data_IF_058343125950
#
_entry.id   IF_058343125950
#
_cell.length_a   1.000
_cell.length_b   1.000
_cell.length_c   1.000
_cell.angle_alpha   90.00
_cell.angle_beta   90.00
_cell.angle_gamma   90.00
#
_symmetry.space_group_name_H-M   'P 1'
#
loop_
_entity.id
_entity.type
_entity.pdbx_description
1 polymer ?
#
# COMPACT_ATOMS: atom_id res chain seq x y z
N UNK A 1 -6.83 5.35 -21.05
CA UNK A 1 -6.92 5.49 -19.29
C UNK A 1 -7.91 5.01 -18.39
N UNK A 2 -7.26 4.34 -17.23
CA UNK A 2 -8.22 3.38 -16.41
C UNK A 2 -9.22 4.68 -15.92
N UNK A 3 -10.70 4.71 -16.00
CA UNK A 3 -11.46 5.36 -15.00
C UNK A 3 -11.68 4.60 -13.54
N UNK A 4 -11.31 5.64 -12.31
CA UNK A 4 -11.00 5.04 -11.10
C UNK A 4 -12.84 5.82 -10.44
N UNK A 5 -13.33 4.90 -10.21
CA UNK A 5 -15.02 5.11 -9.21
C UNK A 5 -14.56 6.56 -8.92
N UNK A 6 -15.54 7.26 -8.65
CA UNK A 6 -15.68 8.75 -7.86
C UNK A 6 -15.69 8.12 -6.34
N UNK A 7 -16.49 7.31 -6.09
CA UNK A 7 -17.30 6.55 -4.83
C UNK A 7 -15.46 6.13 -3.70
N UNK A 8 -14.72 5.82 -4.83
CA UNK A 8 -12.81 5.12 -4.31
C UNK A 8 -11.93 6.22 -4.17
N UNK A 9 -11.84 7.31 -4.79
CA UNK A 9 -11.19 8.03 -4.93
C UNK A 9 -10.96 8.57 -3.25
N UNK A 10 -11.64 8.67 -2.75
CA UNK A 10 -11.78 9.22 -1.07
C UNK A 10 -10.82 8.11 -0.40
N UNK A 11 -10.91 7.30 -1.13
CA UNK A 11 -9.89 5.66 -0.18
C UNK A 11 -8.38 5.45 -0.79
N UNK A 12 -8.29 6.41 -2.55
CA UNK A 12 -6.90 5.58 -2.48
C UNK A 12 -5.62 6.53 -1.72
N UNK A 13 -4.54 5.57 -2.23
CA UNK A 13 -3.60 6.12 -1.49
C UNK A 13 -2.66 7.05 -2.71
N UNK A 14 -2.59 8.46 -2.30
CA UNK A 14 -2.51 9.51 -3.36
C UNK A 14 -1.17 8.95 -4.23
N UNK A 15 -1.06 9.56 -5.06
CA UNK A 15 0.37 9.74 -6.09
C UNK A 15 0.77 10.55 -6.98
N UNK A 16 1.47 10.96 -7.44
CA UNK A 16 2.03 12.27 -8.14
C UNK A 16 1.73 11.97 -9.46
N UNK A 17 0.94 13.14 -10.45
CA UNK A 17 0.36 12.43 -11.51
C UNK A 17 -0.67 11.30 -11.48
N UNK A 18 -1.29 10.79 -10.52
CA UNK A 18 -2.54 9.73 -10.40
C UNK A 18 -3.78 10.51 -10.49
N UNK A 19 -4.59 10.00 -10.46
CA UNK A 19 -5.94 10.46 -9.42
C UNK A 19 -6.00 11.32 -8.64
N UNK A 20 -6.63 12.21 -8.85
CA UNK A 20 -6.67 13.53 -7.64
C UNK A 20 -7.55 13.05 -6.36
N UNK A 21 -6.87 13.00 -5.33
CA UNK A 21 -6.70 12.33 -3.71
C UNK A 21 -7.27 13.60 -3.00
N UNK A 22 -7.25 13.40 -1.65
CA UNK A 22 -8.08 14.47 -0.73
C UNK A 22 -7.11 15.50 -0.86
N UNK A 23 -7.94 16.66 -1.34
CA UNK A 23 -6.87 17.90 -0.94
C UNK A 23 -6.36 17.78 0.98
N UNK A 24 -4.61 17.93 0.47
CA UNK A 24 -3.74 17.86 1.78
C UNK A 24 -3.10 19.25 1.93
N UNK A 25 -3.52 19.54 3.02
CA UNK A 25 -2.70 20.75 3.66
C UNK A 25 -2.20 20.74 4.73
N UNK A 26 -1.33 20.86 5.47
CA UNK A 26 -0.65 20.61 6.67
C UNK A 26 -1.50 21.34 7.66
N UNK A 27 -1.97 20.39 9.03
CA UNK A 27 -3.02 21.16 9.65
C UNK A 27 -2.13 21.44 11.21
N UNK A 28 -2.63 23.04 11.39
CA UNK A 28 -1.73 23.75 12.11
C UNK A 28 -2.30 23.45 13.74
N UNK A 29 -3.34 22.96 13.87
CA UNK A 29 -3.70 22.59 15.24
C UNK A 29 -3.47 21.14 15.32
N UNK A 30 -3.24 20.32 14.64
CA UNK A 30 -2.65 18.92 15.16
C UNK A 30 -1.29 19.02 15.25
N UNK A 31 -0.44 20.25 14.41
CA UNK A 31 1.17 20.14 14.84
C UNK A 31 1.29 21.13 16.16
N UNK A 32 0.22 21.67 16.44
CA UNK A 32 0.28 22.60 18.15
C UNK A 32 0.17 21.56 19.07
N UNK A 33 -0.60 20.30 18.75
CA UNK A 33 -0.71 19.23 19.86
C UNK A 33 0.42 18.53 19.70
N UNK A 34 0.64 17.97 18.65
CA UNK A 34 2.25 17.06 18.22
C UNK A 34 3.58 18.01 18.93
N UNK A 35 3.88 19.28 18.46
CA UNK A 35 4.58 19.86 19.72
C UNK A 35 4.52 20.00 20.90
N UNK A 36 3.35 19.60 21.36
CA UNK A 36 2.81 19.92 23.29
C UNK A 36 3.30 18.30 23.32
N UNK A 37 3.27 17.37 22.79
CA UNK A 37 3.23 16.07 22.86
C UNK A 37 4.78 15.60 22.89
N UNK A 38 5.64 16.51 21.80
CA UNK A 38 6.98 16.70 21.73
C UNK A 38 7.61 16.52 23.46
N UNK A 39 7.46 18.36 23.53
CA UNK A 39 7.83 18.67 24.67
C UNK A 39 7.60 18.00 26.13
N UNK A 40 6.17 17.40 26.39
CA UNK A 40 6.44 16.15 27.47
C UNK A 40 7.07 14.86 27.06
N UNK A 41 7.13 14.14 26.01
CA UNK A 41 8.28 13.34 25.68
C UNK A 41 9.68 13.67 25.85
N UNK A 42 10.30 14.58 25.63
CA UNK A 42 11.64 15.03 25.66
C UNK A 42 11.87 14.26 26.99
N UNK A 43 11.71 14.35 27.77
CA UNK A 43 12.39 13.79 29.31
C UNK A 43 12.28 12.26 29.37
N UNK A 44 11.25 11.61 28.30
CA UNK A 44 11.42 9.87 28.39
C UNK A 44 12.62 10.05 27.30
N UNK A 45 12.73 10.47 26.15
CA UNK A 45 13.72 10.30 25.24
C UNK A 45 15.17 10.47 25.62
N UNK A 46 15.04 11.79 26.64
CA UNK A 46 16.81 11.48 27.06
C UNK A 46 16.80 10.56 27.54
N UNK A 47 15.69 10.34 28.66
CA UNK A 47 16.19 8.68 29.62
C UNK A 47 17.01 7.55 28.71
N UNK A 48 15.99 7.16 27.69
CA UNK A 48 15.83 6.34 26.79
C UNK A 48 17.64 6.19 25.72
N UNK A 49 17.97 7.84 25.43
CA UNK A 49 19.01 7.89 24.93
C UNK A 49 20.07 7.44 25.90
N UNK A 50 19.93 7.57 27.14
CA UNK A 50 21.28 7.47 27.74
C UNK A 50 21.19 5.98 28.34
N UNK A 51 20.10 5.20 27.78
CA UNK A 51 20.22 3.48 28.74
C UNK A 51 21.47 2.76 27.91
N UNK A 52 22.10 1.96 28.41
CA UNK A 52 23.48 1.07 28.27
C UNK A 52 22.99 0.45 26.69
N UNK A 53 21.84 0.27 26.64
CA UNK A 53 21.10 -0.87 25.25
C UNK A 53 20.45 0.07 24.29
N UNK A 54 20.68 1.01 23.90
CA UNK A 54 20.16 2.05 23.22
C UNK A 54 20.92 2.03 22.42
N UNK A 55 20.68 2.05 20.78
CA UNK A 55 21.52 2.10 19.68
C UNK A 55 22.08 3.53 19.58
N UNK A 56 24.03 3.55 19.63
CA UNK A 56 24.26 4.77 19.97
C UNK A 56 23.97 5.73 18.83
N UNK A 57 23.79 5.47 17.81
CA UNK A 57 23.23 6.81 16.78
C UNK A 57 22.01 6.92 16.89
N UNK A 58 21.08 6.51 17.41
CA UNK A 58 19.57 7.02 17.93
C UNK A 58 20.31 7.85 19.19
N UNK A 59 20.85 7.52 20.47
CA UNK A 59 20.99 8.39 21.14
C UNK A 59 21.95 9.58 21.09
N UNK A 60 22.36 9.89 20.04
CA UNK A 60 23.73 10.93 19.17
C UNK A 60 22.44 11.51 18.76
N UNK A 61 21.20 11.28 18.43
CA UNK A 61 20.50 11.76 17.36
C UNK A 61 19.25 12.41 17.99
N UNK A 62 18.88 11.84 19.26
CA UNK A 62 18.19 12.26 20.27
C UNK A 62 18.54 13.36 21.24
N UNK A 63 20.10 13.24 21.19
CA UNK A 63 20.95 14.94 21.81
C UNK A 63 20.91 15.52 20.92
N UNK A 64 20.94 15.42 20.13
CA UNK A 64 21.31 16.58 18.78
C UNK A 64 19.37 17.14 18.65
N UNK A 65 18.98 16.67 18.51
CA UNK A 65 16.99 16.76 18.13
C UNK A 65 16.60 17.66 19.58
N UNK A 66 17.55 17.26 20.79
CA UNK A 66 16.70 18.04 22.28
C UNK A 66 17.84 19.42 22.51
N UNK A 67 19.19 19.16 21.79
CA UNK A 67 19.37 20.76 21.80
C UNK A 67 19.21 21.45 20.62
N UNK A 68 18.53 21.24 19.44
CA UNK A 68 17.41 22.05 19.10
C UNK A 68 18.05 21.47 17.26
N UNK A 69 19.10 20.91 17.09
CA UNK A 69 19.49 20.21 15.89
C UNK A 69 18.03 20.12 15.03
N UNK A 70 17.97 20.24 13.92
CA UNK A 70 17.09 19.71 12.87
C UNK A 70 17.79 17.80 12.24
N UNK A 71 17.32 16.98 12.98
CA UNK A 71 17.98 16.05 13.13
C UNK A 71 17.09 14.98 12.59
N UNK A 72 16.39 14.10 11.79
CA UNK A 72 15.37 13.44 11.56
C UNK A 72 15.16 12.56 12.23
N UNK A 73 16.34 11.50 12.61
CA UNK A 73 16.19 10.30 13.48
C UNK A 73 15.79 10.77 14.81
N UNK A 74 16.59 11.51 15.10
CA UNK A 74 16.25 12.14 16.84
C UNK A 74 14.68 12.90 16.70
N UNK A 75 14.60 13.68 15.67
CA UNK A 75 12.66 13.90 15.89
C UNK A 75 11.88 12.50 15.69
N UNK A 76 12.35 11.81 15.01
CA UNK A 76 11.71 10.36 15.06
C UNK A 76 11.58 9.36 16.54
N UNK A 77 12.56 9.72 16.89
CA UNK A 77 12.69 8.99 17.86
C UNK A 77 12.22 9.45 19.12
N UNK A 78 12.08 10.86 19.23
CA UNK A 78 11.15 11.22 20.63
C UNK A 78 9.84 11.19 20.58
N UNK A 79 9.07 11.17 18.86
CA UNK A 79 7.83 11.37 18.70
C UNK A 79 7.59 9.85 19.08
N UNK A 80 8.36 8.44 18.75
CA UNK A 80 7.94 6.87 18.59
C UNK A 80 7.86 7.66 20.21
N UNK A 81 9.10 7.56 21.27
CA UNK A 81 8.62 7.98 22.71
C UNK A 81 7.28 8.94 23.24
N UNK A 82 7.20 9.50 22.29
CA UNK A 82 5.55 10.62 22.85
C UNK A 82 4.58 9.46 22.32
N UNK A 83 4.42 9.07 21.17
CA UNK A 83 3.26 8.11 20.49
C UNK A 83 3.22 6.31 21.83
N UNK A 84 4.95 6.24 22.34
CA UNK A 84 4.44 5.02 23.21
C UNK A 84 3.92 5.20 24.48
N UNK A 85 4.70 6.16 24.69
CA UNK A 85 4.49 6.69 26.52
C UNK A 85 3.48 7.51 27.00
N UNK A 86 2.92 8.28 25.90
CA UNK A 86 1.90 9.58 26.69
C UNK A 86 0.33 8.88 26.37
N UNK A 87 0.08 8.08 26.04
CA UNK A 87 -1.24 7.81 25.32
C UNK A 87 -2.00 8.36 24.73
N UNK A 88 -2.00 9.83 24.71
CA UNK A 88 -3.42 10.79 24.40
C UNK A 88 -2.73 11.10 22.95
N UNK A 89 -1.62 10.41 22.23
CA UNK A 89 -1.31 10.85 20.84
C UNK A 89 -1.48 10.68 19.66
N UNK A 90 -1.77 11.50 18.84
CA UNK A 90 -1.95 10.87 17.53
C UNK A 90 -1.01 11.08 16.32
N UNK A 91 -0.10 10.04 15.68
CA UNK A 91 0.90 9.57 15.09
C UNK A 91 1.00 10.96 13.64
N UNK A 92 -0.43 10.96 13.12
CA UNK A 92 -0.32 12.15 11.76
C UNK A 92 0.15 12.93 12.25
N UNK A 93 -0.18 13.68 13.16
CA UNK A 93 0.08 15.10 13.68
C UNK A 93 1.04 15.36 14.10
N UNK A 94 2.18 14.50 14.19
CA UNK A 94 3.99 14.57 14.18
C UNK A 94 4.25 15.23 12.65
N UNK A 95 3.58 14.88 11.87
CA UNK A 95 3.66 15.00 10.10
C UNK A 95 3.19 16.61 9.93
N UNK A 96 2.44 16.33 10.10
CA UNK A 96 1.96 18.49 10.44
C UNK A 96 3.05 19.37 10.76
N UNK A 97 3.86 18.90 12.18
CA UNK A 97 4.54 19.93 12.85
C UNK A 97 5.81 19.50 12.19
N UNK A 98 6.21 18.30 11.84
CA UNK A 98 7.59 18.72 10.91
C UNK A 98 7.60 19.15 9.33
N UNK A 99 6.60 19.03 8.52
CA UNK A 99 6.13 19.71 7.58
C UNK A 99 6.14 21.14 7.73
N UNK A 100 5.09 21.71 8.96
CA UNK A 100 5.65 23.38 8.90
C UNK A 100 6.58 23.66 9.81
N UNK A 101 7.36 23.20 10.65
CA UNK A 101 8.73 23.35 11.58
C UNK A 101 10.00 23.30 9.97
N UNK A 102 9.79 22.42 9.04
CA UNK A 102 11.09 21.99 8.57
C UNK A 102 10.90 21.56 7.24
N UNK A 103 9.85 21.68 6.66
CA UNK A 103 8.98 21.50 5.56
C UNK A 103 9.30 19.87 5.72
N UNK A 104 8.49 19.66 4.14
CA UNK A 104 7.75 18.41 3.50
C UNK A 104 8.72 16.90 3.56
N UNK A 105 10.49 17.68 2.80
CA UNK A 105 11.33 16.67 2.96
C UNK A 105 11.96 16.01 4.41
N UNK A 106 12.19 17.04 5.49
CA UNK A 106 12.59 17.27 6.48
C UNK A 106 11.39 15.63 7.12
N UNK A 107 9.90 16.57 7.04
CA UNK A 107 9.04 15.07 7.44
C UNK A 107 9.04 13.43 6.76
N UNK A 108 9.84 13.60 5.25
CA UNK A 108 9.71 12.05 4.61
C UNK A 108 10.73 11.83 5.44
N UNK A 109 12.57 12.29 5.85
CA UNK A 109 13.12 11.74 6.65
C UNK A 109 12.85 10.95 7.70
N UNK A 110 11.93 11.99 8.31
CA UNK A 110 12.00 11.63 10.00
C UNK A 110 10.65 10.20 9.93
N UNK A 111 9.85 10.46 9.22
CA UNK A 111 8.81 9.44 8.87
C UNK A 111 9.62 8.00 8.23
N UNK A 112 10.71 8.18 7.67
CA UNK A 112 11.55 7.11 7.04
C UNK A 112 12.08 6.66 8.18
N UNK A 113 12.49 7.58 8.81
CA UNK A 113 13.86 6.61 10.13
C UNK A 113 12.74 6.35 11.45
N UNK A 114 12.02 6.83 11.74
CA UNK A 114 10.57 6.55 12.54
C UNK A 114 9.72 4.96 11.83
N UNK A 115 9.77 4.76 11.12
CA UNK A 115 9.69 3.03 10.35
C UNK A 115 10.31 2.25 10.89
N UNK A 116 11.89 2.49 11.36
CA UNK A 116 12.59 1.53 11.70
C UNK A 116 12.89 1.37 13.28
N UNK A 117 12.43 2.41 13.79
CA UNK A 117 12.80 3.06 15.50
C UNK A 117 11.43 2.28 16.51
N UNK A 118 12.01 1.14 17.17
CA UNK A 118 11.38 0.48 18.28
C UNK A 118 11.53 1.44 19.76
N UNK A 119 10.61 1.75 20.34
CA UNK A 119 10.95 2.35 22.13
C UNK A 119 10.60 1.34 23.05
N UNK A 120 11.86 1.08 23.85
CA UNK A 120 11.06 0.13 24.53
C UNK A 120 11.77 -1.73 24.64
N UNK A 121 11.22 -2.39 25.71
CA UNK A 121 12.04 -3.84 25.91
C UNK A 121 11.80 -4.44 24.24
N UNK A 122 12.92 -5.33 24.40
CA UNK A 122 12.73 -6.59 23.22
C UNK A 122 12.02 -8.00 23.45
N UNK A 123 10.82 -7.69 22.76
CA UNK A 123 10.62 -9.09 22.82
C UNK A 123 11.29 -10.40 21.84
N UNK A 124 11.88 -11.17 23.36
CA UNK A 124 12.30 -12.07 22.99
C UNK A 124 11.95 -13.70 23.15
N UNK A 125 12.11 -14.31 22.02
CA UNK A 125 11.92 -15.83 21.39
C UNK A 125 12.58 -16.51 23.06
N UNK A 126 11.80 -17.17 23.58
CA UNK A 126 11.88 -18.04 24.49
C UNK A 126 11.25 -19.45 24.35
N UNK A 127 12.73 -20.38 24.07
CA UNK A 127 12.17 -21.76 24.11
C UNK A 127 11.57 -22.41 25.82
N UNK A 128 10.76 -23.13 25.59
CA UNK A 128 10.25 -23.59 26.70
C UNK A 128 10.76 -24.90 26.13
N UNK A 129 11.83 -25.54 27.40
CA UNK A 129 12.40 -27.26 26.73
C UNK A 129 11.31 -28.28 26.29
N UNK A 130 10.08 -28.18 25.96
CA UNK A 130 9.12 -29.02 26.15
C UNK A 130 8.94 -28.97 24.25
N UNK A 131 9.83 -28.06 23.93
CA UNK A 131 9.54 -27.67 22.00
C UNK A 131 8.24 -26.79 21.63
N UNK A 132 8.06 -26.23 22.76
CA UNK A 132 6.83 -25.26 22.58
C UNK A 132 7.60 -24.05 22.46
N UNK A 133 7.45 -23.06 21.67
CA UNK A 133 8.51 -21.52 21.60
C UNK A 133 6.86 -20.72 22.15
N UNK A 134 7.57 -20.18 23.26
CA UNK A 134 6.85 -19.68 24.23
C UNK A 134 7.58 -18.04 24.13
N UNK A 135 6.82 -17.33 23.49
CA UNK A 135 6.88 -15.54 23.27
C UNK A 135 7.18 -15.04 25.10
N UNK A 136 8.21 -14.65 24.95
CA UNK A 136 7.94 -13.42 26.50
C UNK A 136 7.76 -12.03 25.63
N UNK A 137 6.58 -11.57 25.77
CA UNK A 137 6.45 -10.12 25.63
C UNK A 137 6.65 -9.29 27.05
N UNK A 138 7.57 -8.54 27.20
CA UNK A 138 7.75 -7.74 28.06
C UNK A 138 6.35 -6.27 28.26
N UNK A 139 5.08 -6.89 28.00
CA UNK A 139 3.69 -5.88 28.40
C UNK A 139 3.79 -5.49 30.06
N UNK A 140 3.71 -4.64 30.50
CA UNK A 140 3.71 -3.80 31.56
C UNK A 140 2.08 -3.45 31.60
N UNK A 141 1.29 -4.78 31.84
CA UNK A 141 -0.27 -4.44 32.20
C UNK A 141 -0.32 -3.74 33.71
N UNK A 142 -0.55 -2.61 33.44
CA UNK A 142 0.06 -1.97 34.81
C UNK A 142 0.70 -0.26 34.01
N UNK A 143 0.38 0.53 35.84
CA UNK A 143 1.74 1.68 35.55
C UNK A 143 2.94 0.94 34.83
N UNK A 144 3.30 1.87 33.57
CA UNK A 144 4.79 0.86 33.69
C UNK A 144 5.86 1.52 34.85
N UNK A 145 6.71 0.64 35.19
CA UNK A 145 7.86 0.75 36.17
C UNK A 145 7.78 2.25 36.24
N UNK A 146 7.35 2.94 37.58
CA UNK A 146 7.57 4.65 37.57
C UNK A 146 9.55 4.42 37.14
N UNK A 147 9.54 5.29 36.44
CA UNK A 147 10.68 5.77 36.27
C UNK A 147 11.63 4.40 34.63
N UNK A 148 11.14 3.56 34.11
CA UNK A 148 11.59 2.94 32.95
C UNK A 148 11.01 2.70 31.69
N UNK A 149 11.89 4.10 31.17
CA UNK A 149 11.56 3.88 29.65
C UNK A 149 11.53 2.76 28.42
N UNK A 150 12.91 2.06 28.66
CA UNK A 150 13.97 1.02 28.09
C UNK A 150 14.42 1.58 26.61
N UNK A 151 14.71 1.16 26.19
CA UNK A 151 16.26 1.65 24.97
C UNK A 151 15.48 1.89 23.85
N UNK A 152 15.72 2.63 23.12
CA UNK A 152 15.64 3.30 21.78
C UNK A 152 16.79 2.16 20.35
N UNK A 153 15.90 1.64 19.59
CA UNK A 153 17.03 0.56 18.50
C UNK A 153 16.59 0.48 17.23
N UNK A 154 16.76 0.08 16.47
CA UNK A 154 16.52 -0.14 15.25
C UNK A 154 15.58 -1.72 14.83
N UNK A 155 14.70 -1.93 14.77
CA UNK A 155 14.05 -2.97 14.31
C UNK A 155 15.13 -3.76 13.61
N UNK A 156 14.96 -5.45 14.03
CA UNK A 156 15.43 -6.20 13.42
C UNK A 156 14.76 -7.68 12.71
N UNK A 157 15.22 -8.36 11.64
CA UNK A 157 15.11 -9.88 11.54
C UNK A 157 14.98 -11.01 12.87
N UNK A 158 15.01 -10.29 13.70
CA UNK A 158 15.14 -11.21 15.08
C UNK A 158 13.74 -10.94 16.06
N UNK A 159 13.11 -9.47 15.98
CA UNK A 159 11.97 -9.13 16.45
C UNK A 159 10.98 -9.91 16.09
N UNK A 160 10.53 -10.89 17.32
CA UNK A 160 8.94 -11.88 17.04
C UNK A 160 8.15 -11.19 16.75
N UNK A 161 7.60 -10.02 17.03
CA UNK A 161 6.52 -9.28 17.09
C UNK A 161 6.64 -7.70 17.25
N UNK A 162 6.32 -6.67 16.82
CA UNK A 162 6.02 -5.52 17.19
C UNK A 162 5.17 -5.18 18.60
N UNK A 163 5.64 -5.00 19.24
CA UNK A 163 5.00 -4.33 20.67
C UNK A 163 4.21 -2.92 20.54
N UNK A 164 3.53 -2.43 19.91
CA UNK A 164 2.61 -0.91 20.22
C UNK A 164 2.36 -0.31 19.00
N UNK A 165 2.16 1.31 19.91
CA UNK A 165 1.68 2.07 19.18
C UNK A 165 3.29 2.37 17.67
N UNK A 166 2.88 2.91 16.67
CA UNK A 166 3.91 3.48 16.25
C UNK A 166 3.77 4.72 15.61
N UNK A 167 4.55 5.64 14.97
CA UNK A 167 4.75 6.97 14.87
C UNK A 167 4.23 7.04 12.86
N UNK A 168 5.09 5.89 12.35
CA UNK A 168 5.26 5.38 11.29
C UNK A 168 3.63 4.78 10.68
N UNK A 169 2.83 4.99 11.65
CA UNK A 169 1.68 3.97 11.39
C UNK A 169 0.70 4.19 10.04
N UNK A 170 -0.04 3.49 9.07
CA UNK A 170 -1.09 3.70 8.48
C UNK A 170 -1.37 5.21 8.08
N UNK A 171 -1.99 6.25 8.97
CA UNK A 171 -2.50 6.93 8.80
C UNK A 171 -1.55 8.12 8.61
N UNK A 172 -0.35 7.99 9.72
CA UNK A 172 0.89 8.86 9.56
C UNK A 172 1.23 8.83 7.56
N UNK A 173 1.86 7.54 7.73
CA UNK A 173 2.05 7.14 6.22
C UNK A 173 1.37 7.76 5.09
N UNK A 174 -0.10 8.09 5.09
CA UNK A 174 -0.76 8.01 4.10
C UNK A 174 -1.05 9.62 4.03
N UNK A 175 -1.22 10.00 5.25
CA UNK A 175 -1.05 11.33 5.56
C UNK A 175 0.11 12.19 4.43
N UNK A 176 1.19 11.68 4.51
CA UNK A 176 2.66 12.57 4.37
C UNK A 176 2.56 11.83 2.77
N UNK A 177 2.11 10.80 1.89
CA UNK A 177 1.95 10.04 1.41
C UNK A 177 1.17 11.44 -0.12
N UNK A 178 0.14 12.13 0.95
CA UNK A 178 -0.76 12.68 0.30
C UNK A 178 -0.14 14.22 0.05
N UNK A 179 0.31 14.42 1.33
CA UNK A 179 1.43 15.88 0.77
C UNK A 179 2.54 15.35 -0.28
N UNK A 180 3.31 15.18 0.09
CA UNK A 180 4.05 14.65 -1.10
C UNK A 180 3.51 14.77 -2.63
N UNK A 181 2.27 13.99 -2.75
CA UNK A 181 1.76 13.93 -3.73
C UNK A 181 1.08 15.13 -4.82
N UNK A 182 0.81 16.11 -3.58
CA UNK A 182 0.01 17.30 -3.87
C UNK A 182 1.48 18.70 -4.04
N UNK A 183 2.87 18.21 -3.60
CA UNK A 183 3.76 18.96 -3.90
C UNK A 183 4.31 19.61 -5.21
N UNK A 184 5.03 20.64 -5.06
CA UNK A 184 5.05 21.13 -6.22
C UNK A 184 6.73 20.30 -6.40
N UNK A 185 7.10 20.30 -7.54
CA UNK A 185 8.16 19.26 -8.24
C UNK A 185 9.97 19.96 -7.72
N UNK A 186 9.97 20.48 -7.51
CA UNK A 186 11.07 21.11 -6.83
C UNK A 186 11.30 20.80 -5.12
N UNK A 187 10.39 20.53 -4.45
CA UNK A 187 9.88 20.32 -3.41
C UNK A 187 9.46 18.27 -3.03
N UNK A 188 9.13 17.92 -3.99
CA UNK A 188 9.08 17.20 -4.30
C UNK A 188 10.53 15.94 -4.45
N UNK A 189 11.26 16.36 -5.51
CA UNK A 189 12.32 16.14 -5.88
C UNK A 189 13.38 16.17 -4.59
N UNK A 190 13.39 17.31 -3.85
CA UNK A 190 14.06 17.84 -2.78
C UNK A 190 13.91 16.74 -1.67
N UNK A 191 12.48 15.99 -1.45
CA UNK A 191 11.90 14.90 -0.34
C UNK A 191 12.91 13.48 -1.04
N UNK A 192 12.58 13.52 -2.45
CA UNK A 192 13.30 12.28 -2.93
C UNK A 192 14.77 12.23 -2.61
N UNK A 193 15.92 13.42 -2.55
CA UNK A 193 17.06 13.56 -2.63
C UNK A 193 17.18 13.32 -1.26
N UNK A 194 16.72 13.62 -0.49
CA UNK A 194 16.51 13.83 1.05
C UNK A 194 16.61 11.92 1.72
N UNK A 195 15.39 11.29 1.18
CA UNK A 195 15.10 10.35 2.03
C UNK A 195 16.14 9.51 1.28
N UNK A 196 16.93 9.11 -0.02
CA UNK A 196 17.60 8.98 -0.54
C UNK A 196 18.82 8.24 0.65
N UNK A 197 19.15 9.22 1.26
CA UNK A 197 19.88 8.75 2.18
C UNK A 197 19.49 8.32 3.66
N UNK A 198 18.42 8.24 4.03
CA UNK A 198 17.81 7.47 5.03
C UNK A 198 17.17 6.23 4.90
N UNK A 199 17.23 6.08 3.81
CA UNK A 199 16.60 4.23 3.08
C UNK A 199 17.30 3.06 3.65
N UNK A 200 18.25 3.25 5.31
CA UNK A 200 19.41 1.98 5.26
C UNK A 200 19.17 0.88 5.41
N UNK A 201 18.06 0.15 5.75
CA UNK A 201 17.44 -1.00 6.32
C UNK A 201 16.41 -1.25 5.15
N UNK A 202 15.67 -2.59 5.59
CA UNK A 202 14.48 -2.89 4.88
C UNK A 202 13.40 -2.08 5.11
N UNK A 203 13.12 -1.88 6.64
CA UNK A 203 11.74 -1.37 6.56
C UNK A 203 11.61 0.47 5.63
N UNK A 204 12.88 0.99 6.18
CA UNK A 204 13.42 2.74 5.65
C UNK A 204 12.70 1.95 4.21
N UNK A 205 13.42 1.34 3.61
CA UNK A 205 13.04 1.07 1.79
C UNK A 205 11.76 0.98 1.35
N UNK A 206 11.28 -0.34 2.40
CA UNK A 206 10.06 0.05 2.44
C UNK A 206 8.95 1.12 2.49
N UNK A 207 9.22 1.89 3.36
CA UNK A 207 8.52 3.26 4.01
C UNK A 207 8.88 4.65 2.51
N UNK A 208 10.17 4.19 2.51
CA UNK A 208 10.41 5.20 1.36
C UNK A 208 9.91 5.11 -0.34
N UNK A 209 9.88 3.87 -0.40
CA UNK A 209 8.62 3.21 -1.90
C UNK A 209 7.82 3.39 -1.38
N UNK A 210 6.95 3.54 -0.44
CA UNK A 210 5.57 3.94 -0.05
C UNK A 210 5.40 5.54 -0.26
N UNK A 211 6.53 6.26 0.02
CA UNK A 211 5.69 7.95 0.77
C UNK A 211 6.25 8.20 -1.34
N UNK A 212 6.93 7.57 -1.78
CA UNK A 212 8.00 7.98 -2.89
C UNK A 212 7.35 6.94 -3.94
N UNK A 213 6.53 6.53 -5.02
CA UNK A 213 6.21 5.52 -5.49
C UNK A 213 6.60 6.01 -6.95
N UNK A 214 6.58 7.06 -7.50
CA UNK A 214 7.63 7.40 -8.70
C UNK A 214 9.29 6.87 -8.77
N UNK A 215 9.49 6.26 -7.82
CA UNK A 215 10.82 6.20 -7.71
C UNK A 215 11.67 4.60 -8.26
N UNK A 216 10.64 3.86 -9.18
CA UNK A 216 9.91 2.52 -9.19
C UNK A 216 11.04 1.83 -9.01
N UNK A 217 12.49 1.89 -8.65
CA UNK A 217 13.85 1.62 -8.22
C UNK A 217 13.86 0.89 -7.39
N UNK A 218 13.16 1.85 -6.16
CA UNK A 218 13.12 1.99 -4.77
C UNK A 218 12.46 0.58 -4.71
N UNK A 219 10.89 0.64 -4.96
CA UNK A 219 10.07 -0.77 -5.39
C UNK A 219 10.34 -1.81 -5.74
N UNK A 220 11.52 -1.94 -6.78
CA UNK A 220 11.90 -3.02 -7.14
C UNK A 220 12.74 -3.70 -5.91
N UNK A 221 13.81 -2.90 -5.28
CA UNK A 221 14.08 -3.19 -3.89
C UNK A 221 13.59 -3.91 -3.02
N UNK A 222 12.40 -3.16 -2.65
CA UNK A 222 11.45 -3.24 -1.14
C UNK A 222 10.37 -4.96 -1.20
N UNK A 223 10.25 -5.09 -2.92
CA UNK A 223 9.91 -6.23 -3.16
C UNK A 223 10.39 -7.08 -3.43
N UNK A 224 12.22 -7.30 -3.26
CA UNK A 224 13.35 -8.66 -3.34
C UNK A 224 13.39 -8.37 -1.61
N UNK A 225 13.01 -7.89 -1.04
CA UNK A 225 13.11 -8.19 0.45
C UNK A 225 11.88 -8.46 1.38
N UNK A 226 12.06 -9.70 2.08
CA UNK A 226 11.09 -10.12 3.14
C UNK A 226 10.88 -8.96 4.47
N UNK A 227 10.56 -7.97 4.00
CA UNK A 227 10.31 -7.30 5.37
C UNK A 227 9.00 -8.06 6.07
N UNK A 228 8.80 -8.98 6.92
CA UNK A 228 7.35 -9.51 7.28
C UNK A 228 7.24 -8.68 8.25
N UNK A 229 7.29 -7.32 8.41
CA UNK A 229 7.22 -7.13 9.96
C UNK A 229 6.80 -5.63 9.60
N UNK A 230 6.20 -5.07 10.50
CA UNK A 230 5.42 -3.69 10.00
C UNK A 230 6.72 -2.42 11.22
N UNK A 231 6.00 -1.43 10.19
CA UNK A 231 4.78 -0.52 10.42
C UNK A 231 3.47 -0.30 8.96
N UNK A 232 4.10 -0.71 7.81
CA UNK A 232 3.61 -0.55 6.75
C UNK A 232 3.72 -2.25 6.43
N UNK A 233 2.05 -2.59 6.21
CA UNK A 233 1.75 -4.15 5.67
C UNK A 233 1.61 -3.87 3.97
N UNK A 234 0.91 -5.37 3.79
CA UNK A 234 1.12 -5.53 2.36
C UNK A 234 0.18 -4.85 1.15
N UNK A 235 -0.87 -4.04 1.76
CA UNK A 235 -1.53 -2.70 1.17
C UNK A 235 -0.66 -1.32 0.83
N UNK A 236 0.31 -1.11 1.32
CA UNK A 236 1.34 -0.11 1.45
C UNK A 236 2.55 -0.46 0.11
N UNK A 237 2.71 -1.82 0.30
CA UNK A 237 3.67 -2.55 -0.38
C UNK A 237 2.92 -2.61 -1.89
N UNK A 238 1.62 -2.62 -2.46
CA UNK A 238 0.91 -2.93 -3.64
C UNK A 238 0.37 -1.36 -4.01
N UNK A 239 0.21 -0.51 -3.22
CA UNK A 239 -0.12 1.39 -3.22
C UNK A 239 1.48 1.69 -3.75
N UNK A 240 2.47 1.45 -3.61
CA UNK A 240 3.84 1.55 -4.08
C UNK A 240 4.10 0.97 -5.53
N UNK A 241 3.05 0.34 -5.90
CA UNK A 241 3.79 -0.26 -7.59
C UNK A 241 3.86 0.73 -8.42
N UNK A 242 4.05 0.92 -9.61
CA UNK A 242 4.33 1.80 -10.59
C UNK A 242 4.46 0.97 -11.91
N UNK A 243 4.89 -0.41 -12.06
CA UNK A 243 5.37 -0.82 -13.34
C UNK A 243 4.78 -2.53 -13.00
N UNK A 244 3.99 -2.77 -14.55
CA UNK A 244 3.87 -3.97 -14.99
C UNK A 244 5.13 -5.39 -14.05
N UNK A 245 5.97 -5.27 -13.93
CA UNK A 245 7.19 -6.07 -13.41
C UNK A 245 6.86 -6.09 -11.75
N UNK A 246 6.36 -5.08 -11.16
CA UNK A 246 6.13 -5.46 -9.54
C UNK A 246 4.43 -6.30 -9.61
N UNK A 247 4.12 -5.82 -9.66
CA UNK A 247 2.72 -6.60 -10.11
C UNK A 247 3.29 -8.67 -10.14
N UNK A 248 3.48 -8.82 -11.34
CA UNK A 248 3.97 -9.93 -11.04
C UNK A 248 4.40 -10.69 -9.91
N UNK A 249 5.41 -10.24 -9.06
CA UNK A 249 5.54 -10.42 -8.09
C UNK A 249 4.88 -10.96 -6.89
N UNK A 250 3.53 -10.03 -6.89
CA UNK A 250 2.51 -10.59 -6.14
C UNK A 250 1.43 -11.46 -6.48
N UNK A 251 1.27 -12.69 -5.66
CA UNK A 251 0.36 -13.43 -5.38
C UNK A 251 -0.89 -13.49 -4.91
N UNK A 252 -1.12 -12.43 -3.95
CA UNK A 252 -2.12 -12.09 -2.87
C UNK A 252 -2.20 -10.88 -2.36
N UNK A 253 -3.58 -10.20 -2.66
CA UNK A 253 -4.09 -8.78 -2.27
C UNK A 253 -4.92 -8.87 -1.21
N UNK A 254 -5.21 -7.87 -0.16
CA UNK A 254 -6.26 -7.38 0.14
C UNK A 254 -7.30 -6.51 -0.75
N UNK A 255 -8.67 -6.87 -0.94
CA UNK A 255 -9.86 -6.81 -2.22
C UNK A 255 -10.59 -5.97 -1.54
N UNK A 256 -9.75 -4.20 -1.49
CA UNK A 256 -10.19 -3.07 -1.28
C UNK A 256 -10.71 -2.38 -2.39
N UNK A 257 -11.33 -1.36 -2.11
CA UNK A 257 -11.93 -0.49 -3.18
C UNK A 257 -10.20 0.80 -2.92
N UNK A 258 -9.75 0.95 -1.76
CA UNK A 258 -8.58 1.81 -1.86
C UNK A 258 -7.30 0.94 -2.20
N UNK A 259 -7.39 -0.53 -2.07
CA UNK A 259 -6.32 -0.83 -2.73
C UNK A 259 -6.41 -1.33 -4.33
N UNK A 260 -7.72 -1.69 -4.69
CA UNK A 260 -7.74 -1.79 -6.20
C UNK A 260 -7.61 -0.68 -7.06
N UNK A 261 -8.54 0.25 -6.14
CA UNK A 261 -8.17 1.40 -6.86
C UNK A 261 -6.68 2.03 -7.13
N UNK A 262 -6.61 2.20 -5.68
CA UNK A 262 -4.35 2.73 -6.29
C UNK A 262 -3.70 1.64 -7.14
N UNK A 263 -4.06 0.41 -7.46
CA UNK A 263 -3.58 -0.16 -8.13
C UNK A 263 -3.91 0.12 -9.52
N UNK A 264 -5.34 0.23 -9.95
CA UNK A 264 -5.60 0.47 -10.92
C UNK A 264 -4.94 1.87 -11.46
N UNK A 265 -5.14 3.46 -10.69
CA UNK A 265 -4.40 4.50 -10.69
C UNK A 265 -2.89 4.52 -10.96
N UNK A 266 -2.18 3.68 -10.11
CA UNK A 266 -0.77 3.23 -10.77
C UNK A 266 -0.23 2.41 -11.88
N UNK A 267 -0.76 1.64 -12.00
CA UNK A 267 -0.42 0.59 -13.20
C UNK A 267 -1.37 0.72 -14.38
N UNK A 268 -2.91 1.02 -14.64
CA UNK A 268 -3.78 1.10 -15.41
C UNK A 268 -4.24 -0.10 -15.76
N UNK A 269 -4.05 -0.91 -16.73
CA UNK A 269 -4.23 -1.95 -17.62
C UNK A 269 -3.13 -3.20 -16.85
N UNK A 270 -2.24 -2.72 -16.56
CA UNK A 270 -1.54 -3.71 -16.24
C UNK A 270 -1.55 -4.32 -14.96
N UNK A 271 -2.54 -3.87 -13.68
CA UNK A 271 -2.75 -4.55 -12.61
C UNK A 271 -4.25 -5.59 -13.45
N UNK A 272 -4.86 -5.86 -14.44
CA UNK A 272 -5.50 -6.74 -14.97
C UNK A 272 -4.65 -8.05 -14.64
N UNK A 273 -4.09 -8.51 -14.60
CA UNK A 273 -3.31 -10.15 -14.56
C UNK A 273 -3.50 -10.55 -12.70
N UNK A 274 -3.55 -9.41 -11.91
CA UNK A 274 -3.53 -9.23 -10.69
C UNK A 274 -4.59 -9.69 -10.12
N UNK A 275 -5.26 -8.54 -11.05
CA UNK A 275 -7.16 -8.54 -10.42
C UNK A 275 -7.61 -9.86 -10.96
N UNK A 276 -7.56 -10.74 -11.99
CA UNK A 276 -7.90 -12.06 -12.31
C UNK A 276 -7.17 -13.36 -11.54
N UNK A 277 -6.12 -13.13 -10.72
CA UNK A 277 -5.07 -13.92 -9.64
C UNK A 277 -6.53 -13.55 -8.41
N UNK A 278 -6.71 -12.41 -8.31
CA UNK A 278 -7.53 -12.36 -6.91
C UNK A 278 -9.26 -13.10 -7.22
N UNK A 279 -9.43 -12.55 -8.63
CA UNK A 279 -10.86 -13.19 -8.72
C UNK A 279 -10.78 -14.35 -8.78
N UNK A 280 -9.87 -15.34 -9.59
CA UNK A 280 -10.17 -16.39 -9.20
C UNK A 280 -9.73 -17.89 -7.95
N UNK A 281 -8.90 -16.41 -7.14
CA UNK A 281 -9.35 -16.70 -5.83
C UNK A 281 -10.27 -17.15 -4.68
N UNK A 282 -11.34 -15.70 -5.30
CA UNK A 282 -12.53 -15.67 -4.67
C UNK A 282 -13.21 -16.71 -5.13
N UNK A 283 -13.49 -16.83 -6.57
CA UNK A 283 -14.20 -18.08 -7.08
C UNK A 283 -14.02 -19.59 -6.30
N UNK A 284 -13.18 -19.51 -6.39
CA UNK A 284 -12.66 -21.07 -5.54
C UNK A 284 -12.95 -20.96 -3.76
N UNK A 285 -13.23 -19.99 -3.15
CA UNK A 285 -13.64 -19.68 -1.71
C UNK A 285 -15.21 -19.38 -1.69
N UNK A 286 -15.78 -19.24 -2.39
CA UNK A 286 -17.35 -19.31 -2.39
C UNK A 286 -17.70 -18.02 -2.29
N UNK A 287 -19.17 -17.58 -2.53
CA UNK A 287 -19.88 -16.34 -1.79
C UNK A 287 -18.94 -15.47 -1.24
N UNK A 288 -18.73 -14.48 -1.75
CA UNK A 288 -17.24 -13.35 -1.47
C UNK A 288 -18.21 -11.76 -1.59
N UNK A 289 -18.58 -11.08 -0.73
CA UNK A 289 -18.69 -9.77 -0.75
C UNK A 289 -17.48 -8.66 -1.31
N UNK A 290 -16.49 -9.31 -1.41
CA UNK A 290 -15.56 -8.32 -2.56
C UNK A 290 -14.94 -8.80 -3.84
N UNK A 291 -16.30 -9.92 -4.66
CA UNK A 291 -15.73 -9.48 -6.29
C UNK A 291 -16.66 -8.83 -6.92
N UNK A 292 -17.90 -8.06 -6.32
CA UNK A 292 -17.97 -7.04 -6.82
C UNK A 292 -17.43 -5.74 -7.59
N UNK A 293 -16.31 -5.59 -6.17
CA UNK A 293 -15.07 -5.11 -6.57
C UNK A 293 -13.98 -5.03 -7.63
N UNK A 294 -14.14 -6.39 -7.86
CA UNK A 294 -12.91 -6.51 -8.61
C UNK A 294 -13.81 -6.54 -10.30
N UNK A 295 -14.67 -7.18 -10.59
CA UNK A 295 -15.72 -7.12 -11.43
C UNK A 295 -15.75 -5.21 -12.23
N UNK A 296 -16.28 -4.25 -11.20
CA UNK A 296 -16.38 -3.05 -11.12
C UNK A 296 -15.02 -2.50 -11.98
N UNK A 297 -13.21 -3.67 -11.11
CA UNK A 297 -12.49 -2.34 -11.52
C UNK A 297 -12.08 -2.95 -13.27
N UNK A 298 -12.33 -4.19 -13.46
CA UNK A 298 -12.26 -5.08 -14.87
C UNK A 298 -13.21 -4.11 -15.68
N UNK A 299 -14.48 -3.40 -16.01
CA UNK A 299 -15.23 -2.97 -16.44
C UNK A 299 -14.59 -1.77 -16.63
N UNK A 300 -14.14 -1.59 -15.76
CA UNK A 300 -13.14 0.49 -15.97
C UNK A 300 -12.44 0.17 -16.16
N UNK A 301 -11.21 -0.94 -17.12
CA UNK A 301 -10.07 -1.19 -17.79
C UNK A 301 -10.62 -1.29 -19.32
N UNK A 302 -9.80 -0.51 -20.16
CA UNK A 302 -10.35 -0.83 -21.58
C UNK A 302 -8.92 -1.59 -22.07
N UNK A 303 -9.05 -2.76 -21.51
CA UNK A 303 -8.28 -3.62 -22.18
C UNK A 303 -8.33 -5.37 -22.65
N UNK A 304 -7.55 -6.03 -23.76
CA UNK A 304 -8.70 -7.17 -24.08
C UNK A 304 -8.27 -8.43 -22.91
N UNK A 305 -7.55 -8.03 -22.06
CA UNK A 305 -7.05 -9.45 -21.14
C UNK A 305 -8.38 -9.45 -20.16
N UNK A 306 -8.89 -8.13 -20.13
CA UNK A 306 -10.91 -8.23 -18.99
C UNK A 306 -11.05 -9.69 -19.70
N UNK A 307 -11.46 -9.49 -20.63
CA UNK A 307 -12.43 -10.63 -21.34
C UNK A 307 -12.35 -12.20 -20.87
N UNK A 308 -11.21 -12.90 -20.93
CA UNK A 308 -10.88 -13.96 -20.57
C UNK A 308 -11.18 -14.05 -19.17
N UNK A 309 -10.61 -13.08 -18.38
CA UNK A 309 -10.95 -13.54 -16.73
C UNK A 309 -12.48 -12.87 -16.59
N UNK A 310 -13.59 -12.44 -17.22
CA UNK A 310 -14.89 -12.26 -17.28
C UNK A 310 -15.47 -13.61 -17.81
N UNK A 311 -14.94 -14.39 -18.86
CA UNK A 311 -15.42 -15.54 -19.63
C UNK A 311 -15.44 -16.71 -18.49
N UNK A 312 -13.82 -16.75 -18.06
CA UNK A 312 -13.69 -17.96 -16.77
C UNK A 312 -15.10 -17.68 -15.30
N UNK A 313 -15.74 -16.29 -15.07
CA UNK A 313 -16.53 -16.48 -14.75
C UNK A 313 -18.03 -16.88 -14.86
N UNK A 314 -18.52 -17.13 -15.90
CA UNK A 314 -19.86 -16.82 -17.06
C UNK A 314 -20.45 -17.70 -16.41
N UNK A 315 -20.19 -18.93 -15.86
CA UNK A 315 -21.22 -20.10 -14.83
C UNK A 315 -21.48 -19.51 -13.70
N UNK A 316 -21.19 -18.10 -13.26
CA UNK A 316 -21.58 -17.67 -11.67
C UNK A 316 -22.70 -16.90 -12.04
N UNK A 317 -23.06 -16.43 -10.30
CA UNK A 317 -24.07 -15.24 -10.41
C UNK A 317 -23.60 -13.87 -11.01
N UNK A 318 -24.22 -13.39 -12.08
CA UNK A 318 -24.22 -11.78 -12.40
C UNK A 318 -22.87 -12.10 -13.34
N UNK A 319 -21.99 -13.31 -14.14
CA UNK A 319 -21.00 -13.62 -14.70
C UNK A 319 -21.49 -13.18 -16.31
N UNK A 320 -22.86 -13.71 -16.51
CA UNK A 320 -22.58 -13.33 -17.60
C UNK A 320 -23.07 -11.86 -18.70
N UNK A 321 -23.52 -11.15 -17.24
CA UNK A 321 -24.14 -9.48 -17.41
C UNK A 321 -22.70 -8.97 -17.23
N UNK A 322 -21.74 -9.65 -16.48
CA UNK A 322 -20.59 -8.76 -16.12
C UNK A 322 -19.78 -8.86 -18.01
N UNK A 323 -19.98 -10.05 -18.67
CA UNK A 323 -19.24 -10.56 -19.86
C UNK A 323 -20.00 -9.32 -20.84
N UNK A 324 -21.10 -9.42 -20.98
CA UNK A 324 -22.13 -8.32 -21.99
C UNK A 324 -21.26 -7.14 -21.55
N UNK A 325 -21.94 -6.39 -20.36
CA UNK A 325 -21.37 -5.09 -20.15
C UNK A 325 -20.00 -4.68 -20.44
N UNK A 326 -18.69 -5.60 -20.54
CA UNK A 326 -17.68 -5.44 -20.44
C UNK A 326 -17.75 -5.46 -22.57
N UNK A 327 -18.25 -6.01 -23.24
CA UNK A 327 -18.52 -6.49 -24.69
C UNK A 327 -19.19 -4.99 -24.87
N UNK A 328 -20.38 -4.32 -24.64
CA UNK A 328 -20.98 -3.17 -24.83
C UNK A 328 -20.23 -1.85 -24.90
N UNK A 329 -19.67 -2.08 -23.55
CA UNK A 329 -18.47 -0.62 -23.54
C UNK A 329 -16.91 -0.86 -24.37
N UNK A 330 -16.78 -2.50 -24.82
CA UNK A 330 -15.80 -2.03 -25.18
C UNK A 330 -15.46 -3.02 -26.68
N UNK A 331 -16.64 -2.72 -27.72
CA UNK A 331 -16.44 -4.05 -28.59
C UNK A 331 -15.43 -4.55 -29.70
N UNK A 332 -14.47 -3.99 -29.62
CA UNK A 332 -13.36 -3.70 -30.45
C UNK A 332 -12.50 -4.58 -29.46
N UNK A 333 -12.19 -5.00 -28.39
CA UNK A 333 -11.14 -5.49 -27.72
C UNK A 333 -11.76 -6.96 -27.16
N UNK A 334 -13.52 -7.09 -27.61
CA UNK A 334 -14.41 -8.22 -26.72
C UNK A 334 -13.94 -9.10 -28.53
N UNK A 335 -14.31 -8.56 -29.62
CA UNK A 335 -14.27 -9.31 -30.74
C UNK A 335 -12.75 -9.93 -30.77
N UNK A 336 -11.44 -9.12 -30.85
CA UNK A 336 -9.72 -9.26 -30.75
C UNK A 336 -9.87 -10.34 -29.31
N UNK A 337 -10.30 -10.49 -28.45
CA UNK A 337 -9.76 -11.03 -27.05
C UNK A 337 -11.10 -12.75 -27.30
N UNK A 338 -12.02 -12.32 -27.73
CA UNK A 338 -12.64 -13.31 -27.97
C UNK A 338 -12.64 -14.32 -29.09
N UNK A 339 -12.41 -13.83 -29.98
CA UNK A 339 -12.55 -14.81 -30.93
C UNK A 339 -11.42 -15.66 -31.57
N UNK A 340 -10.55 -16.10 -30.90
CA UNK A 340 -9.35 -16.84 -30.77
C UNK A 340 -10.56 -18.12 -30.02
N UNK A 341 -11.09 -17.89 -29.01
CA UNK A 341 -11.95 -18.56 -28.09
C UNK A 341 -12.95 -19.22 -28.66
N UNK A 342 -14.04 -18.85 -30.05
CA UNK A 342 -15.34 -19.31 -30.23
C UNK A 342 -15.36 -20.75 -30.83
N UNK A 343 -14.14 -21.47 -31.06
CA UNK A 343 -13.59 -22.29 -32.13
C UNK A 343 -12.54 -23.76 -31.17
N UNK A 344 -13.43 -23.21 -29.84
CA UNK A 344 -12.13 -24.26 -29.34
C UNK A 344 -13.13 -25.89 -29.01
N UNK A 345 -14.59 -25.46 -29.38
CA UNK A 345 -15.24 -27.17 -29.55
C UNK A 345 -16.17 -27.08 -27.66
N UNK A 346 -15.70 -25.91 -27.31
CA UNK A 346 -16.19 -26.10 -25.91
C UNK A 346 -17.67 -25.19 -25.56
N UNK A 347 -18.60 -25.63 -24.34
CA UNK A 347 -19.86 -24.48 -24.19
C UNK A 347 -19.29 -23.43 -24.03
N UNK A 348 -18.32 -23.16 -23.48
CA UNK A 348 -17.54 -21.15 -23.55
C UNK A 348 -17.11 -21.09 -24.98
N UNK A 349 -16.71 -21.84 -25.89
CA UNK A 349 -17.09 -21.47 -27.23
C UNK A 349 -18.04 -21.03 -28.13
N UNK A 350 -18.91 -21.54 -27.86
CA UNK A 350 -20.44 -21.65 -27.81
C UNK A 350 -21.04 -20.11 -27.68
N UNK A 351 -20.61 -20.45 -26.29
CA UNK A 351 -21.13 -18.85 -25.88
C UNK A 351 -20.81 -17.62 -25.96
N UNK A 352 -19.19 -18.00 -26.33
CA UNK A 352 -18.65 -16.86 -27.55
C UNK A 352 -18.50 -16.36 -28.63
N UNK A 353 -19.22 -17.30 -29.17
CA UNK A 353 -19.54 -17.51 -30.47
C UNK A 353 -20.87 -16.47 -30.95
N UNK A 354 -21.37 -17.12 -30.04
CA UNK A 354 -22.83 -16.25 -29.92
C UNK A 354 -22.85 -15.20 -29.62
N UNK A 355 -22.50 -14.28 -28.54
CA UNK A 355 -22.02 -12.78 -28.32
C UNK A 355 -21.20 -12.35 -29.00
N UNK A 356 -20.31 -13.19 -29.62
CA UNK A 356 -19.54 -12.43 -30.91
C UNK A 356 -20.83 -12.33 -32.30
N UNK A 357 -21.47 -13.32 -33.11
CA UNK A 357 -22.46 -12.85 -33.64
C UNK A 357 -23.60 -11.67 -33.33
N UNK A 358 -23.91 -11.40 -32.04
CA UNK A 358 -24.49 -10.41 -31.73
C UNK A 358 -24.06 -9.06 -31.72
N UNK A 359 -22.57 -8.84 -30.95
CA UNK A 359 -21.84 -7.75 -31.60
C UNK A 359 -21.53 -7.54 -33.07
N UNK A 360 -21.25 -8.26 -33.87
CA UNK A 360 -21.13 -8.30 -35.23
C UNK A 360 -22.19 -7.58 -36.44
N UNK A 361 -23.26 -8.07 -35.77
CA UNK A 361 -24.40 -7.66 -36.21
C UNK A 361 -25.02 -6.47 -35.60
N UNK A 362 -24.57 -5.88 -34.45
CA UNK A 362 -24.82 -4.26 -34.14
C UNK A 362 -23.78 -3.79 -34.94
N UNK A 363 -22.66 -4.06 -34.94
CA UNK A 363 -21.43 -3.20 -35.87
C UNK A 363 -20.87 -4.07 -36.59
N UNK A 364 -21.18 -4.20 -37.71
CA UNK A 364 -20.57 -5.23 -38.99
C UNK A 364 -18.80 -4.36 -39.02
N UNK A 365 -18.63 -3.53 -38.92
CA UNK A 365 -17.50 -2.81 -39.33
C UNK A 365 -16.35 -2.93 -38.12
N UNK A 366 -16.88 -4.13 -36.81
CA UNK A 366 -16.03 -5.11 -36.12
C UNK A 366 -15.01 -6.15 -36.26
N UNK A 367 -15.61 -6.51 -38.19
CA UNK A 367 -15.26 -7.47 -38.35
C UNK A 367 -13.30 -8.27 -38.36
N UNK A 368 -13.03 -9.03 -37.87
CA UNK A 368 -12.10 -9.41 -37.97
C UNK A 368 -11.43 -11.01 -38.51
N UNK A 369 -10.26 -10.90 -39.22
CA UNK A 369 -10.04 -12.61 -39.98
C UNK A 369 -10.42 -13.44 -39.19
N UNK A 370 -10.11 -14.15 -37.55
CA UNK A 370 -10.36 -15.12 -36.83
C UNK A 370 -12.04 -15.48 -36.44
N UNK A 371 -13.23 -13.79 -37.33
CA UNK A 371 -14.35 -14.25 -36.98
C UNK A 371 -15.01 -14.82 -37.77
N UNK A 372 -14.68 -15.21 -39.47
CA UNK A 372 -14.93 -15.52 -40.41
C UNK A 372 -14.99 -16.53 -40.43
N UNK A 373 -14.46 -17.57 -39.16
CA UNK A 373 -14.33 -18.82 -39.13
C UNK A 373 -15.65 -19.20 -37.95
N UNK A 374 -16.40 -18.13 -37.65
CA UNK A 374 -17.16 -18.41 -36.25
C UNK A 374 -18.05 -20.15 -36.82
N UNK A 375 -18.53 -20.72 -35.83
CA UNK A 375 -18.97 -21.97 -35.51
C UNK A 375 -20.74 -21.41 -35.96
N UNK A 376 -21.52 -22.55 -36.82
CA UNK A 376 -22.87 -22.28 -37.08
C UNK A 376 -23.40 -22.05 -35.97
N UNK A 377 -24.96 -21.35 -36.11
CA UNK A 377 -25.74 -21.19 -35.18
C UNK A 377 -25.91 -22.25 -34.62
N UNK A 378 -26.32 -22.74 -33.59
CA UNK A 378 -27.00 -24.26 -32.76
C UNK A 378 -28.37 -24.40 -33.01
N UNK A 379 -28.77 -25.28 -34.06
CA UNK A 379 -30.22 -25.42 -34.61
C UNK A 379 -31.12 -25.22 -33.40
N UNK A 380 -31.97 -24.78 -34.40
CA UNK A 380 -33.28 -23.88 -33.48
C UNK A 380 -33.90 -25.05 -33.15
#
# INVERSE_FOLDING_TARGET
MVEIPVEWREHLHPRRGGAAGPAAVPDADAARRAREAERRARPIAARMAEHERTDPALGEAVAARLDGAPDPAGAAAVAAAAVRYLGDVDAPAFVDAWTLDHGLAFAACALTEASSIEAGPVPVRASSGSGAVRLVAHASIGDAPRGWAGELRRTTDEDAFPLGRWIADDRAAKRLRALLAAAPEDVYRDAVARVAAHRGDPQRRRTASYLLPTETRWADEALAENAHRQPLGQDHVLASMSTAAHAARVTWMPVTPAVVGTLLDGLGADAVPLLDIALRRRRRQGADDTRPILVRALLETPDERIFPALLAGIGEQGGPAALLEAADRYPALAVRALAPLADDGTTDGLRVAGLLRGLLHADPALVVPAVEKLPPPPPV
#
